data_IF_765091666398
#
_entry.id   IF_765091666398
#
_cell.length_a   1.000
_cell.length_b   1.000
_cell.length_c   1.000
_cell.angle_alpha   90.00
_cell.angle_beta   90.00
_cell.angle_gamma   90.00
#
_symmetry.space_group_name_H-M   'P 1'
#
loop_
_entity.id
_entity.type
_entity.pdbx_description
1 polymer ?
#
# COMPACT_ATOMS: atom_id res chain seq x y z
N UNK A 1 -11.59 35.38 6.38
CA UNK A 1 -11.74 34.29 6.58
C UNK A 1 -10.28 33.94 6.30
N UNK A 2 -10.36 32.53 6.85
CA UNK A 2 -8.91 32.15 6.74
C UNK A 2 -9.28 30.90 6.01
N UNK A 3 -7.81 30.96 4.77
CA UNK A 3 -8.31 30.06 3.76
C UNK A 3 -8.40 28.20 4.36
N UNK A 4 -8.86 28.29 3.71
CA UNK A 4 -8.90 26.21 4.24
C UNK A 4 -8.33 25.31 4.60
N UNK A 5 -6.74 25.53 3.75
CA UNK A 5 -5.46 25.26 3.71
C UNK A 5 -4.85 25.48 5.68
N UNK A 6 -4.91 26.83 5.24
CA UNK A 6 -4.43 27.62 7.14
C UNK A 6 -5.15 27.03 8.44
N UNK A 7 -6.35 26.29 7.93
CA UNK A 7 -7.13 25.42 9.41
C UNK A 7 -6.45 24.24 9.46
N UNK A 8 -6.10 23.74 8.23
CA UNK A 8 -5.63 22.23 8.89
C UNK A 8 -4.34 22.25 9.26
N UNK A 9 -3.22 23.54 9.58
CA UNK A 9 -2.12 23.35 9.75
C UNK A 9 -2.48 23.95 11.01
N UNK A 10 -3.19 24.78 11.50
CA UNK A 10 -3.54 24.88 12.66
C UNK A 10 -3.99 23.43 13.77
N UNK A 11 -4.65 22.73 13.32
CA UNK A 11 -4.97 21.42 13.94
C UNK A 11 -3.89 21.00 14.27
N UNK A 12 -2.87 20.21 12.93
CA UNK A 12 -1.62 20.09 13.36
C UNK A 12 -0.61 20.32 14.20
N UNK A 13 -0.64 21.72 14.30
CA UNK A 13 0.21 22.33 14.91
C UNK A 13 -0.08 24.04 15.26
N UNK A 14 -0.52 23.72 16.82
CA UNK A 14 -1.03 24.70 17.00
C UNK A 14 -0.28 26.17 17.12
N UNK A 15 -0.51 27.18 16.55
CA UNK A 15 0.18 28.10 16.53
C UNK A 15 -0.79 29.37 17.32
N UNK A 16 -0.48 31.14 17.49
CA UNK A 16 -0.99 31.66 18.31
C UNK A 16 -1.93 32.37 16.93
N UNK A 17 -3.00 32.75 17.45
CA UNK A 17 -3.82 33.50 15.88
C UNK A 17 -4.50 34.67 16.08
N UNK A 18 -4.39 35.53 15.51
CA UNK A 18 -4.89 37.05 14.83
C UNK A 18 -6.32 36.92 14.95
N UNK A 19 -7.55 37.08 15.30
CA UNK A 19 -9.49 37.04 15.00
C UNK A 19 -9.30 38.36 15.59
N UNK A 20 -10.35 39.42 14.57
CA UNK A 20 -10.90 40.48 15.16
C UNK A 20 -9.58 42.18 15.77
N UNK A 21 -8.86 41.54 15.42
CA UNK A 21 -7.36 42.18 15.56
C UNK A 21 -7.22 41.50 17.37
N UNK A 22 -7.59 40.99 17.39
CA UNK A 22 -7.00 40.59 19.01
C UNK A 22 -6.43 38.89 18.88
N UNK A 23 -5.04 39.39 19.72
CA UNK A 23 -4.15 38.41 19.17
C UNK A 23 -4.34 37.00 20.52
N UNK A 24 -5.03 35.64 19.77
CA UNK A 24 -5.28 34.98 20.95
C UNK A 24 -4.13 33.85 21.13
N UNK A 25 -3.02 33.17 22.17
CA UNK A 25 -2.20 32.60 22.52
C UNK A 25 -2.58 30.87 21.94
N UNK A 26 -1.66 30.22 21.40
CA UNK A 26 -1.70 28.73 20.62
C UNK A 26 -2.76 27.85 21.90
N UNK A 27 -2.54 28.46 23.83
CA UNK A 27 -2.99 27.46 24.63
C UNK A 27 -4.96 27.42 24.83
N UNK A 28 -5.13 28.72 23.95
CA UNK A 28 -6.82 28.29 23.73
C UNK A 28 -7.14 27.55 23.25
N UNK A 29 -6.41 26.36 22.02
CA UNK A 29 -6.72 24.82 21.16
C UNK A 29 -6.75 24.04 22.37
N UNK A 30 -6.32 24.35 23.53
CA UNK A 30 -6.35 23.19 24.96
C UNK A 30 -7.31 23.88 25.69
N UNK A 31 -7.81 24.66 26.28
CA UNK A 31 -8.33 25.61 27.19
C UNK A 31 -9.76 25.78 27.00
N UNK A 32 -10.09 26.41 25.50
CA UNK A 32 -11.41 27.03 25.15
C UNK A 32 -12.25 25.77 25.32
N UNK A 33 -13.29 25.93 24.78
CA UNK A 33 -14.56 24.74 24.91
C UNK A 33 -14.63 25.09 22.80
N UNK A 34 -15.30 23.30 22.21
CA UNK A 34 -15.77 23.55 20.87
C UNK A 34 -16.26 24.85 20.65
N UNK A 35 -17.54 25.11 21.44
CA UNK A 35 -18.47 26.24 21.19
C UNK A 35 -17.28 28.05 21.29
N UNK A 36 -16.62 27.96 22.29
CA UNK A 36 -15.82 29.31 22.21
C UNK A 36 -14.93 29.28 20.98
N UNK A 37 -14.69 28.06 20.92
CA UNK A 37 -13.34 28.32 19.44
C UNK A 37 -14.15 28.67 18.05
N UNK A 38 -15.47 27.99 17.91
CA UNK A 38 -16.46 27.97 17.15
C UNK A 38 -16.88 29.50 16.74
N UNK A 39 -17.20 30.04 18.20
CA UNK A 39 -17.34 31.98 17.84
C UNK A 39 -16.57 32.45 17.58
N UNK A 40 -15.27 32.13 17.49
CA UNK A 40 -14.21 32.97 16.61
C UNK A 40 -13.73 32.19 15.21
N UNK A 41 -14.33 30.93 14.74
CA UNK A 41 -14.91 30.77 13.27
C UNK A 41 -13.29 29.54 12.97
N UNK A 42 -13.17 28.91 14.34
CA UNK A 42 -12.32 27.74 14.25
C UNK A 42 -13.49 26.38 14.42
N UNK A 43 -13.55 25.60 13.67
CA UNK A 43 -14.59 24.31 13.62
C UNK A 43 -13.85 23.32 13.80
N UNK A 44 -14.74 22.49 14.61
CA UNK A 44 -14.10 20.75 14.51
C UNK A 44 -13.64 20.18 12.67
N UNK A 45 -12.83 19.38 12.89
CA UNK A 45 -12.40 18.82 11.93
C UNK A 45 -12.27 17.91 11.65
N UNK A 46 -13.10 16.99 10.24
CA UNK A 46 -13.49 15.86 10.21
C UNK A 46 -11.86 15.60 8.85
N UNK A 47 -11.50 14.92 9.29
CA UNK A 47 -10.16 14.23 8.29
C UNK A 47 -10.52 13.41 7.37
N UNK A 48 -10.41 13.52 5.91
CA UNK A 48 -10.60 12.62 5.08
C UNK A 48 -10.32 11.06 4.64
N UNK A 49 -10.85 10.09 4.40
CA UNK A 49 -10.13 8.99 4.12
C UNK A 49 -8.96 8.39 3.46
N UNK A 50 -7.65 8.36 3.92
CA UNK A 50 -6.29 8.66 2.51
C UNK A 50 -6.86 7.52 1.39
N UNK A 51 -6.04 7.81 0.55
CA UNK A 51 -6.15 7.20 -0.65
C UNK A 51 -5.05 5.45 0.05
N UNK A 52 -5.34 4.42 -0.54
CA UNK A 52 -4.32 3.22 -0.45
C UNK A 52 -2.99 3.22 -1.06
N UNK A 53 -2.31 3.35 -1.09
CA UNK A 53 -1.31 3.88 -1.77
C UNK A 53 -0.79 2.80 -2.38
N UNK A 54 -1.27 1.26 -2.11
CA UNK A 54 -1.22 -0.16 -2.63
C UNK A 54 -1.92 0.13 -4.51
N UNK A 55 -3.27 0.77 -3.80
CA UNK A 55 -4.09 0.60 -5.47
C UNK A 55 -4.52 1.70 -6.20
N UNK A 56 -3.97 2.90 -5.33
CA UNK A 56 -5.01 4.54 -5.45
C UNK A 56 -3.76 5.32 -5.47
N UNK A 57 -3.99 6.42 -6.19
CA UNK A 57 -3.05 7.53 -6.22
C UNK A 57 -3.96 8.86 -5.17
N UNK A 58 -3.91 9.93 -4.70
CA UNK A 58 -4.41 10.66 -4.29
C UNK A 58 -4.29 11.97 -5.00
N UNK A 59 -5.18 12.65 -5.59
CA UNK A 59 -5.42 13.64 -6.48
C UNK A 59 -4.82 14.85 -5.96
N UNK A 60 -6.66 15.33 -5.42
CA UNK A 60 -6.46 16.70 -4.56
C UNK A 60 -7.05 16.88 -3.42
N UNK A 61 -6.84 17.49 -2.67
CA UNK A 61 -7.44 17.23 -1.45
C UNK A 61 -8.71 18.93 -1.64
N UNK A 62 -10.23 18.71 -1.09
CA UNK A 62 -10.63 19.37 -0.77
C UNK A 62 -11.23 19.73 0.61
N UNK A 63 -11.82 21.28 0.53
CA UNK A 63 -12.32 21.14 2.42
C UNK A 63 -13.90 21.90 2.08
N UNK A 64 -14.34 21.18 3.02
CA UNK A 64 -15.76 21.91 2.68
C UNK A 64 -16.51 21.69 4.16
N UNK A 65 -16.52 23.55 4.23
CA UNK A 65 -17.04 24.19 5.67
C UNK A 65 -18.45 23.84 5.29
N UNK A 66 -19.13 23.47 6.97
CA UNK A 66 -20.07 23.98 7.36
C UNK A 66 -20.47 24.77 8.38
N UNK A 67 -21.24 26.28 8.38
CA UNK A 67 -20.59 26.82 9.46
C UNK A 67 -22.20 27.06 10.41
N UNK A 68 -23.16 26.32 9.75
CA UNK A 68 -23.95 25.69 11.11
C UNK A 68 -23.75 24.68 11.71
N UNK A 69 -23.23 23.64 11.60
CA UNK A 69 -22.46 22.78 12.57
C UNK A 69 -21.53 23.14 13.12
N UNK A 70 -20.44 23.98 12.51
CA UNK A 70 -19.14 24.36 12.95
C UNK A 70 -18.30 23.47 12.72
N UNK A 71 -18.30 22.88 11.26
CA UNK A 71 -17.20 21.87 10.91
C UNK A 71 -16.84 21.89 9.66
N UNK A 72 -15.12 21.52 9.44
CA UNK A 72 -14.97 21.62 8.30
C UNK A 72 -14.51 19.85 7.77
N UNK A 73 -14.94 19.26 6.55
CA UNK A 73 -15.14 18.14 6.24
C UNK A 73 -13.88 17.97 5.26
N UNK A 74 -12.61 17.58 5.02
CA UNK A 74 -11.63 16.86 4.43
C UNK A 74 -12.53 15.82 3.18
N UNK A 75 -12.05 15.96 1.90
CA UNK A 75 -12.39 15.50 0.88
C UNK A 75 -11.05 14.58 0.17
N UNK A 76 -10.58 13.72 0.59
CA UNK A 76 -9.44 13.38 -0.60
C UNK A 76 -9.66 12.51 -1.92
N UNK A 77 -9.75 12.93 -3.03
CA UNK A 77 -9.96 12.73 -4.38
C UNK A 77 -8.86 11.35 -4.55
N UNK A 78 -9.54 10.24 -5.11
CA UNK A 78 -8.52 9.24 -5.52
C UNK A 78 -8.80 8.70 -7.05
N UNK A 79 -7.67 8.34 -7.44
CA UNK A 79 -7.96 8.00 -8.86
C UNK A 79 -7.17 5.97 -8.58
N UNK A 80 -8.01 5.37 -9.19
CA UNK A 80 -7.31 3.95 -9.33
C UNK A 80 -6.09 3.89 -10.51
N UNK A 81 -5.12 3.18 -9.60
CA UNK A 81 -4.24 2.49 -10.19
C UNK A 81 -4.51 1.80 -11.31
N UNK A 82 -4.34 1.32 -12.37
CA UNK A 82 -4.25 0.46 -13.45
C UNK A 82 -3.59 -1.24 -13.21
N UNK A 83 -4.87 -2.24 -13.05
CA UNK A 83 -4.39 -3.69 -13.17
C UNK A 83 -3.49 -4.06 -13.94
N UNK A 84 -4.03 -3.89 -15.19
CA UNK A 84 -2.82 -3.72 -16.47
C UNK A 84 -1.94 -3.26 -16.70
N UNK A 85 -0.62 -3.92 -17.53
CA UNK A 85 -0.01 -2.66 -18.06
C UNK A 85 0.06 -1.70 -19.26
N UNK A 86 0.15 -1.05 -19.45
CA UNK A 86 0.45 0.05 -20.41
C UNK A 86 1.51 0.14 -21.56
N UNK A 87 0.96 -0.69 -22.08
CA UNK A 87 2.55 -0.62 -23.56
C UNK A 87 2.68 0.11 -24.58
N UNK A 88 4.03 0.51 -24.81
CA UNK A 88 4.14 1.15 -25.95
C UNK A 88 3.12 1.36 -27.11
N UNK A 89 2.68 2.40 -27.94
CA UNK A 89 1.91 2.11 -29.06
C UNK A 89 3.33 2.72 -30.12
N UNK A 90 2.43 2.49 -31.22
CA UNK A 90 2.96 3.32 -32.50
C UNK A 90 2.90 4.73 -32.67
N UNK A 91 1.71 5.13 -31.87
CA UNK A 91 1.97 6.84 -31.98
C UNK A 91 3.36 6.99 -30.93
N UNK A 92 3.45 6.08 -29.83
CA UNK A 92 4.68 7.05 -29.02
C UNK A 92 5.79 6.76 -29.34
N UNK A 93 6.04 5.85 -30.53
CA UNK A 93 7.04 5.14 -31.79
C UNK A 93 7.41 6.87 -32.48
N UNK A 94 6.41 6.88 -33.23
CA UNK A 94 6.03 8.18 -33.82
C UNK A 94 6.71 9.65 -33.00
N UNK A 95 5.68 10.03 -31.92
CA UNK A 95 6.02 10.82 -30.57
C UNK A 95 7.32 10.71 -30.24
N UNK A 96 8.29 10.00 -30.83
CA UNK A 96 9.87 9.52 -30.20
C UNK A 96 9.74 9.66 -28.60
N UNK A 97 8.78 8.75 -27.58
CA UNK A 97 8.74 8.91 -26.39
C UNK A 97 9.01 7.48 -26.25
N UNK A 98 9.22 6.28 -27.10
CA UNK A 98 9.85 5.49 -26.68
C UNK A 98 11.35 5.48 -26.24
N UNK A 99 11.80 4.79 -25.15
CA UNK A 99 13.65 4.85 -24.75
C UNK A 99 13.86 4.42 -25.72
N UNK A 100 15.67 4.07 -25.82
CA UNK A 100 16.87 3.47 -26.85
C UNK A 100 16.59 1.75 -25.77
N UNK A 101 16.49 1.05 -26.85
CA UNK A 101 16.26 -0.01 -26.25
C UNK A 101 15.03 -0.95 -26.14
N UNK A 102 13.78 -0.27 -26.08
CA UNK A 102 12.65 -0.55 -25.66
C UNK A 102 11.99 -0.99 -27.54
N UNK A 103 10.73 -0.97 -27.67
CA UNK A 103 9.85 -1.08 -28.78
C UNK A 103 8.57 -1.02 -28.42
N UNK A 104 7.66 -0.89 -29.74
CA UNK A 104 6.21 -1.00 -29.31
C UNK A 104 5.94 -2.45 -29.54
N UNK A 105 4.92 -2.32 -27.96
CA UNK A 105 3.86 -3.68 -27.16
C UNK A 105 5.34 -3.99 -26.11
N UNK A 106 6.35 -3.37 -25.99
CA UNK A 106 7.08 -3.57 -24.58
C UNK A 106 6.49 -2.58 -23.43
N UNK A 107 6.14 -2.95 -22.17
CA UNK A 107 5.60 -1.82 -21.10
C UNK A 107 6.81 -1.19 -20.89
N UNK A 108 5.50 -0.14 -21.38
CA UNK A 108 5.92 1.13 -20.68
C UNK A 108 5.54 1.57 -19.23
N UNK A 109 4.18 1.48 -18.70
CA UNK A 109 4.20 1.72 -17.48
C UNK A 109 3.62 0.46 -17.08
N UNK A 110 4.35 -0.06 -16.17
CA UNK A 110 3.73 -1.77 -15.18
C UNK A 110 2.63 -1.39 -14.82
N UNK A 111 1.52 -2.14 -14.94
CA UNK A 111 0.40 -2.52 -14.00
C UNK A 111 0.64 -3.19 -12.40
N UNK A 112 -1.29 -2.96 -11.76
CA UNK A 112 -0.71 -3.45 -10.99
C UNK A 112 -0.04 -4.95 -10.46
N UNK A 113 -0.94 -5.85 -11.77
CA UNK A 113 -0.24 -7.17 -11.94
C UNK A 113 1.10 -7.34 -11.89
N UNK A 114 1.65 -7.14 -12.64
CA UNK A 114 3.28 -6.80 -12.64
C UNK A 114 3.99 -6.77 -11.44
N UNK A 115 3.42 -5.84 -10.97
CA UNK A 115 4.27 -4.79 -9.97
C UNK A 115 3.94 -6.45 -8.54
N UNK A 116 2.95 -6.76 -8.50
CA UNK A 116 2.53 -7.57 -7.30
C UNK A 116 3.00 -8.98 -7.14
N UNK A 117 3.18 -9.32 -8.99
CA UNK A 117 4.06 -11.18 -9.43
C UNK A 117 5.32 -10.52 -9.10
N UNK A 118 5.76 -9.24 -9.53
CA UNK A 118 7.43 -9.33 -8.84
C UNK A 118 7.50 -9.38 -7.64
N UNK A 119 6.84 -8.32 -7.25
CA UNK A 119 6.84 -8.36 -4.73
C UNK A 119 6.89 -10.00 -4.59
N UNK A 120 5.62 -10.98 -5.28
CA UNK A 120 5.53 -12.11 -5.24
C UNK A 120 6.69 -12.87 -5.18
N UNK A 121 7.48 -12.69 -6.18
CA UNK A 121 8.89 -13.39 -6.49
C UNK A 121 10.08 -12.99 -6.14
N UNK A 122 9.90 -11.85 -5.74
CA UNK A 122 11.12 -11.42 -4.60
C UNK A 122 10.73 -11.70 -3.22
N UNK A 123 9.62 -11.77 -2.61
CA UNK A 123 9.34 -12.85 -1.37
C UNK A 123 9.74 -13.73 -1.16
N UNK A 124 9.10 -14.53 -2.05
CA UNK A 124 9.85 -16.03 -2.29
C UNK A 124 11.46 -16.50 -2.08
N UNK A 125 12.16 -15.56 -3.36
CA UNK A 125 13.41 -15.76 -3.38
C UNK A 125 14.25 -15.03 -2.02
N UNK A 126 13.25 -14.43 -1.44
CA UNK A 126 13.97 -13.97 -0.30
C UNK A 126 13.74 -15.02 0.83
N UNK A 127 12.55 -15.50 0.76
CA UNK A 127 12.23 -16.81 1.90
C UNK A 127 13.28 -18.43 1.34
N UNK A 128 14.04 -18.46 -0.07
CA UNK A 128 14.60 -19.30 -0.28
C UNK A 128 16.49 -18.64 0.00
N UNK A 129 16.39 -17.95 0.16
CA UNK A 129 17.65 -17.25 0.00
C UNK A 129 18.67 -17.77 1.46
N UNK A 130 17.98 -17.87 2.46
CA UNK A 130 19.05 -18.59 3.57
C UNK A 130 19.31 -20.09 3.41
N UNK A 131 19.03 -20.96 2.82
CA UNK A 131 18.52 -22.15 2.35
C UNK A 131 19.62 -22.68 1.34
N UNK A 132 19.88 -21.61 0.28
CA UNK A 132 20.29 -21.51 -1.08
C UNK A 132 21.82 -22.68 -1.23
N UNK A 133 22.64 -22.07 0.05
CA UNK A 133 23.94 -22.50 0.28
C UNK A 133 24.01 -24.41 0.00
N UNK A 134 22.70 -24.68 0.59
CA UNK A 134 22.07 -26.29 0.43
C UNK A 134 22.71 -26.80 -0.66
N UNK A 135 22.00 -26.39 -1.79
CA UNK A 135 21.44 -26.59 -3.32
C UNK A 135 22.92 -26.32 -3.73
N UNK A 136 23.64 -25.32 -3.62
CA UNK A 136 25.33 -24.94 -4.21
C UNK A 136 26.22 -26.24 -3.40
N UNK A 137 25.79 -26.44 -2.43
CA UNK A 137 26.97 -27.73 -2.06
C UNK A 137 26.10 -28.95 -2.48
N UNK A 138 24.99 -29.39 -2.51
CA UNK A 138 24.71 -30.48 -3.27
C UNK A 138 25.31 -30.43 -5.10
N UNK A 139 25.43 -29.51 -5.43
CA UNK A 139 25.69 -29.26 -7.10
C UNK A 139 27.28 -30.09 -6.76
N UNK A 140 28.10 -29.50 -5.83
CA UNK A 140 29.38 -29.13 -5.60
C UNK A 140 29.84 -30.91 -5.28
N UNK A 141 28.92 -31.04 -4.60
CA UNK A 141 29.02 -32.64 -3.93
C UNK A 141 27.81 -33.26 -3.57
N UNK A 142 27.73 -34.14 -4.58
CA UNK A 142 26.06 -35.19 -4.73
C UNK A 142 25.47 -35.95 -3.18
N UNK A 143 27.12 -36.21 -2.30
CA UNK A 143 27.11 -36.72 -1.29
C UNK A 143 26.30 -36.00 -0.06
N UNK A 144 26.38 -34.55 -0.33
CA UNK A 144 25.66 -33.85 0.73
C UNK A 144 24.24 -33.37 0.63
N UNK A 145 23.39 -34.59 1.27
CA UNK A 145 22.26 -33.99 0.55
C UNK A 145 21.40 -32.80 1.34
N UNK A 146 20.23 -32.70 0.71
CA UNK A 146 19.64 -31.57 1.12
C UNK A 146 18.68 -32.16 2.54
N UNK A 147 18.46 -32.00 3.66
CA UNK A 147 17.62 -32.50 4.63
C UNK A 147 15.96 -32.50 4.45
N UNK A 148 15.13 -33.24 4.53
CA UNK A 148 14.08 -33.57 3.81
C UNK A 148 13.20 -32.62 4.45
N UNK A 149 13.11 -31.55 5.82
CA UNK A 149 12.46 -30.46 6.13
C UNK A 149 12.55 -29.19 5.22
N UNK A 150 13.78 -29.26 5.00
CA UNK A 150 14.30 -27.44 4.06
C UNK A 150 13.95 -27.97 2.84
N UNK A 151 14.17 -29.25 2.28
CA UNK A 151 13.61 -29.85 0.69
C UNK A 151 11.83 -29.50 0.54
N UNK A 152 10.92 -29.98 1.64
CA UNK A 152 10.00 -29.81 1.71
C UNK A 152 9.39 -28.06 1.91
N UNK A 153 9.99 -27.59 2.79
CA UNK A 153 9.69 -25.94 3.11
C UNK A 153 9.77 -25.27 2.01
N UNK A 154 10.74 -25.76 0.78
CA UNK A 154 11.60 -24.88 -0.11
C UNK A 154 10.41 -25.36 -1.31
N UNK A 155 9.60 -26.43 -1.55
CA UNK A 155 8.90 -26.81 -2.48
C UNK A 155 7.69 -26.17 -1.88
N UNK A 156 7.13 -26.10 -0.84
CA UNK A 156 5.95 -25.25 -0.26
C UNK A 156 6.14 -23.79 -0.43
N UNK A 157 7.23 -23.07 -0.49
CA UNK A 157 7.29 -21.56 -0.71
C UNK A 157 7.42 -21.52 -2.34
N UNK A 158 7.68 -22.05 -3.32
CA UNK A 158 7.00 -22.34 -4.90
C UNK A 158 6.41 -22.23 -5.00
N UNK A 159 5.58 -23.40 -4.41
CA UNK A 159 4.20 -23.78 -5.18
C UNK A 159 3.50 -22.74 -4.59
N UNK A 160 3.30 -22.18 -3.55
CA UNK A 160 2.74 -21.03 -3.03
C UNK A 160 3.11 -19.80 -3.45
N UNK A 161 4.20 -19.60 -4.13
CA UNK A 161 4.28 -18.63 -5.06
C UNK A 161 3.53 -18.63 -6.23
N UNK A 162 3.43 -19.50 -6.86
CA UNK A 162 2.81 -19.84 -8.17
C UNK A 162 1.18 -20.02 -7.94
N UNK A 163 1.26 -20.32 -7.21
CA UNK A 163 -0.64 -19.87 -6.78
C UNK A 163 -0.85 -18.61 -6.45
N UNK A 164 -0.47 -17.70 -5.94
CA UNK A 164 -0.18 -16.43 -5.87
C UNK A 164 -0.43 -15.26 -6.93
N UNK A 165 0.83 -16.03 -7.57
CA UNK A 165 1.00 -15.87 -9.13
C UNK A 165 -0.31 -15.74 -10.17
N UNK A 166 -0.30 -16.82 -9.98
CA UNK A 166 -1.59 -17.14 -10.73
C UNK A 166 -3.39 -16.49 -10.05
N UNK A 167 -3.30 -16.63 -9.07
CA UNK A 167 -4.53 -15.59 -8.38
C UNK A 167 -4.42 -14.12 -8.72
N UNK A 168 -3.28 -13.40 -8.97
CA UNK A 168 -2.96 -12.06 -9.34
C UNK A 168 -3.24 -12.29 -10.48
N UNK A 169 -3.06 -12.99 -11.61
CA UNK A 169 -3.05 -12.92 -13.02
C UNK A 169 -4.46 -13.23 -13.32
N UNK A 170 -5.29 -14.10 -12.22
CA UNK A 170 -6.95 -13.88 -12.81
C UNK A 170 -7.46 -13.41 -12.42
N UNK A 171 -7.03 -12.01 -11.63
CA UNK A 171 -7.80 -10.79 -11.44
C UNK A 171 -8.56 -10.12 -12.67
N UNK A 172 -9.43 -10.17 -12.64
CA UNK A 172 -9.80 -9.01 -14.14
C UNK A 172 -10.63 -7.63 -13.79
N UNK A 173 -10.73 -7.35 -12.18
CA UNK A 173 -11.14 -6.54 -11.51
C UNK A 173 -10.17 -5.87 -10.58
N UNK A 174 -10.04 -4.81 -10.06
CA UNK A 174 -9.14 -3.60 -9.37
C UNK A 174 -9.79 -4.61 -7.90
N UNK A 175 -11.13 -4.58 -7.83
CA UNK A 175 -11.77 -5.07 -6.35
C UNK A 175 -11.53 -6.76 -6.14
N UNK A 176 -11.16 -7.34 -7.05
CA UNK A 176 -10.72 -8.93 -6.60
C UNK A 176 -9.43 -8.60 -6.54
N UNK A 177 -8.28 -8.02 -7.33
CA UNK A 177 -7.14 -7.96 -6.94
C UNK A 177 -6.81 -7.16 -5.22
N UNK A 178 -7.86 -6.18 -5.23
CA UNK A 178 -7.62 -6.18 -3.65
C UNK A 178 -8.52 -7.50 -2.38
N UNK A 179 -8.99 -7.91 -2.64
CA UNK A 179 -9.55 -9.16 -1.82
C UNK A 179 -8.44 -9.92 -1.48
N UNK A 180 -7.49 -10.26 -2.66
CA UNK A 180 -6.02 -11.06 -2.21
C UNK A 180 -5.38 -10.66 -0.76
N UNK A 181 -5.42 -9.07 -0.85
CA UNK A 181 -4.93 -8.84 0.42
C UNK A 181 -6.10 -8.78 1.92
N UNK A 182 -6.65 -9.23 2.12
CA UNK A 182 -8.30 -9.06 3.06
C UNK A 182 -7.67 -10.40 3.43
N UNK A 183 -7.67 -10.67 5.09
CA UNK A 183 -7.75 -11.89 6.00
C UNK A 183 -9.17 -11.73 6.36
N UNK A 184 -9.70 -12.50 6.31
CA UNK A 184 -10.82 -12.98 6.69
C UNK A 184 -10.80 -13.57 8.64
N UNK A 185 -11.74 -13.03 9.16
CA UNK A 185 -11.92 -13.58 10.77
C UNK A 185 -13.24 -14.23 11.30
N UNK A 186 -13.39 -14.93 11.42
CA UNK A 186 -14.42 -15.41 12.42
C UNK A 186 -15.04 -14.17 13.82
N UNK A 187 -16.28 -14.69 13.99
CA UNK A 187 -16.97 -13.85 15.43
C UNK A 187 -16.08 -13.31 16.54
N UNK A 188 -15.36 -14.18 16.78
CA UNK A 188 -14.50 -14.13 17.75
C UNK A 188 -12.92 -13.57 17.55
N UNK A 189 -12.87 -13.35 16.34
CA UNK A 189 -11.81 -12.35 15.57
C UNK A 189 -10.22 -13.71 15.42
N UNK A 190 -10.55 -15.19 15.47
CA UNK A 190 -9.76 -16.24 15.13
C UNK A 190 -9.80 -15.75 13.48
N UNK A 191 -8.47 -16.05 13.18
CA UNK A 191 -8.04 -15.72 11.68
C UNK A 191 -9.01 -16.99 11.13
N UNK A 192 -10.10 -16.43 10.04
CA UNK A 192 -11.07 -18.11 9.34
C UNK A 192 -9.84 -18.31 8.36
N UNK A 193 -9.73 -16.88 7.39
CA UNK A 193 -8.90 -17.43 5.87
C UNK A 193 -7.81 -16.29 5.71
N UNK A 194 -6.55 -17.05 5.70
CA UNK A 194 -5.45 -15.51 5.62
C UNK A 194 -5.62 -15.01 4.41
N UNK A 195 -5.32 -13.45 4.27
CA UNK A 195 -5.03 -13.02 3.05
C UNK A 195 -4.02 -14.11 1.97
N UNK A 196 -4.62 -14.22 0.84
CA UNK A 196 -3.74 -14.77 -0.42
C UNK A 196 -2.11 -14.09 -0.70
N UNK A 197 -2.25 -12.70 -0.47
CA UNK A 197 -1.06 -12.55 -0.39
C UNK A 197 0.12 -12.49 0.99
N UNK A 198 -0.54 -13.13 1.80
CA UNK A 198 0.14 -13.44 3.19
C UNK A 198 0.11 -14.90 3.39
N UNK A 199 -0.70 -15.53 2.14
CA UNK A 199 -0.37 -17.00 2.39
C UNK A 199 1.07 -17.82 2.05
N UNK A 200 2.43 -17.19 2.62
CA UNK A 200 3.29 -18.15 2.32
C UNK A 200 4.04 -18.53 3.47
N UNK A 201 4.64 -20.19 3.25
CA UNK A 201 4.65 -20.85 4.76
C UNK A 201 5.51 -20.29 5.35
N UNK A 202 5.30 -20.58 6.73
CA UNK A 202 6.37 -20.17 7.61
C UNK A 202 7.83 -21.23 7.69
N UNK A 203 9.00 -20.29 8.66
CA UNK A 203 10.36 -20.61 8.09
C UNK A 203 10.22 -22.01 9.38
N UNK A 204 9.30 -22.29 10.15
CA UNK A 204 9.45 -22.89 11.44
C UNK A 204 9.74 -24.43 10.89
N UNK A 205 10.75 -24.94 11.51
CA UNK A 205 11.67 -25.93 11.90
C UNK A 205 12.69 -26.25 10.81
N UNK A 206 12.97 -25.00 10.43
CA UNK A 206 14.36 -25.03 9.65
C UNK A 206 14.89 -24.09 10.07
N UNK A 207 15.11 -23.29 10.83
CA UNK A 207 16.32 -22.38 11.74
C UNK A 207 17.65 -22.72 11.91
N UNK A 208 17.86 -24.01 11.80
CA UNK A 208 18.96 -24.66 12.42
C UNK A 208 19.74 -24.55 10.79
N UNK A 209 19.33 -24.33 9.54
CA UNK A 209 19.79 -24.93 8.38
C UNK A 209 19.93 -23.39 7.64
N UNK A 210 19.32 -22.37 8.17
CA UNK A 210 19.20 -20.52 7.96
C UNK A 210 20.87 -20.38 7.96
N UNK A 211 21.03 -19.40 7.00
CA UNK A 211 22.85 -18.96 7.24
C UNK A 211 22.22 -17.54 6.57
#
# INVERSE_FOLDING_TARGET
>A
KVKASQVVELFRNPKPITFDNIKHPKEIFNNWTSKELKAIGIYDFIDGTPADARFETATTVNYKVDDTKGIVTETINKKDKLINDTLWTSKDKTDKKIPDGEDVGDVAIPGLKTIFIEQTKNRAAALLKPTDWMVTRLVEDSSKKIPSVVSTYRAAVKNEADKIEKAISDCDTLDKLKALFVTEYNKDKSIKKIATMESFPDAKGIEAYTR
#
